data_IF_049294879521
#
_entry.id   IF_049294879521
#
_cell.length_a   1.000
_cell.length_b   1.000
_cell.length_c   1.000
_cell.angle_alpha   90.00
_cell.angle_beta   90.00
_cell.angle_gamma   90.00
#
_symmetry.space_group_name_H-M   'P 1'
#
loop_
_entity.id
_entity.type
_entity.pdbx_description
1 polymer ?
#
# COMPACT_ATOMS: atom_id res chain seq x y z
N UNK A 1 13.65 -73.68 25.49
CA UNK A 1 14.20 -72.78 26.10
C UNK A 1 15.00 -71.90 25.29
N UNK A 2 14.59 -70.57 25.27
CA UNK A 2 15.44 -69.91 24.29
C UNK A 2 15.28 -69.60 23.09
N UNK A 3 14.33 -68.33 22.59
CA UNK A 3 13.56 -67.41 21.59
C UNK A 3 14.87 -66.73 20.91
N UNK A 4 15.30 -66.70 19.44
CA UNK A 4 15.73 -65.59 19.03
C UNK A 4 14.58 -65.59 17.80
N UNK A 5 13.81 -64.49 17.87
CA UNK A 5 12.96 -63.70 16.85
C UNK A 5 13.92 -62.65 17.23
N UNK A 6 14.12 -61.87 15.79
CA UNK A 6 14.05 -60.26 15.23
C UNK A 6 14.06 -60.67 14.03
N UNK A 7 13.28 -60.32 12.94
CA UNK A 7 12.17 -58.83 12.83
C UNK A 7 12.76 -58.24 11.51
N UNK A 8 11.98 -58.49 10.47
CA UNK A 8 12.00 -57.26 9.31
C UNK A 8 11.03 -56.74 9.83
N UNK A 9 12.02 -55.14 9.59
CA UNK A 9 11.15 -54.29 10.04
C UNK A 9 11.07 -53.45 8.28
N UNK A 10 9.47 -53.63 8.18
CA UNK A 10 8.72 -52.64 7.12
C UNK A 10 8.40 -51.43 7.43
N UNK A 11 8.97 -50.55 6.50
CA UNK A 11 7.91 -49.16 6.75
C UNK A 11 7.04 -48.51 8.10
N UNK A 12 7.31 -47.73 8.37
CA UNK A 12 7.16 -46.47 9.19
C UNK A 12 7.46 -45.47 8.70
N UNK A 13 6.39 -44.29 8.37
CA UNK A 13 6.23 -42.85 7.43
C UNK A 13 6.77 -41.51 8.50
N UNK A 14 7.20 -40.57 8.05
CA UNK A 14 6.68 -39.33 8.66
C UNK A 14 8.50 -38.52 8.66
N UNK A 15 8.30 -38.40 7.14
CA UNK A 15 9.35 -36.98 7.05
C UNK A 15 9.17 -35.80 6.18
N UNK A 16 8.08 -35.68 6.05
CA UNK A 16 8.41 -33.81 5.79
C UNK A 16 7.91 -33.84 4.30
N UNK A 17 6.49 -33.71 3.90
CA UNK A 17 6.32 -32.49 2.82
C UNK A 17 6.86 -31.01 3.33
N UNK A 18 7.99 -30.69 2.90
CA UNK A 18 7.88 -29.47 3.21
C UNK A 18 7.03 -28.42 2.27
N UNK A 19 5.46 -28.37 3.21
CA UNK A 19 4.47 -27.44 2.39
C UNK A 19 5.12 -26.06 2.77
N UNK A 20 5.90 -25.76 1.59
CA UNK A 20 6.13 -23.80 1.24
C UNK A 20 4.91 -23.70 1.82
N UNK A 21 4.89 -23.28 3.34
CA UNK A 21 3.67 -22.44 3.31
C UNK A 21 4.48 -21.17 3.20
N UNK A 22 3.86 -21.00 1.48
CA UNK A 22 3.88 -19.35 1.21
C UNK A 22 3.17 -18.42 2.34
N UNK A 23 4.69 -17.90 2.91
CA UNK A 23 4.19 -16.81 4.05
C UNK A 23 3.74 -16.08 3.13
N UNK A 24 2.66 -15.53 2.92
CA UNK A 24 1.90 -14.70 2.60
C UNK A 24 2.72 -13.16 3.76
N UNK A 25 3.27 -12.49 3.20
CA UNK A 25 3.92 -11.43 4.03
C UNK A 25 3.06 -10.58 4.06
N UNK A 26 1.78 -10.98 4.70
CA UNK A 26 0.84 -9.88 4.90
C UNK A 26 0.36 -9.53 6.12
N UNK A 27 1.14 -8.29 6.37
CA UNK A 27 0.82 -7.74 7.87
C UNK A 27 -0.50 -8.26 8.57
N UNK A 28 -0.58 -8.36 9.32
CA UNK A 28 -1.25 -8.71 10.68
C UNK A 28 -2.08 -7.14 10.89
N UNK A 29 -3.44 -7.43 11.19
CA UNK A 29 -4.26 -6.09 11.67
C UNK A 29 -3.51 -5.91 12.62
N UNK A 30 -3.00 -6.48 13.64
CA UNK A 30 -2.83 -6.01 15.47
C UNK A 30 -1.03 -5.39 14.69
N UNK A 31 -0.50 -6.24 13.91
CA UNK A 31 0.94 -5.23 13.83
C UNK A 31 0.62 -4.08 13.01
N UNK A 32 -0.06 -4.36 12.05
CA UNK A 32 -0.39 -2.60 11.62
C UNK A 32 -0.45 -1.76 12.53
N UNK A 33 -1.72 -1.72 13.72
CA UNK A 33 -2.25 -0.89 14.41
C UNK A 33 -0.67 -0.67 15.45
N UNK A 34 0.16 -1.60 16.25
CA UNK A 34 1.32 -1.26 16.78
C UNK A 34 2.21 -0.65 16.00
N UNK A 35 2.51 -0.89 14.92
CA UNK A 35 3.52 -0.22 13.99
C UNK A 35 3.01 1.11 13.72
N UNK A 36 1.43 1.69 13.36
CA UNK A 36 0.84 3.14 13.30
C UNK A 36 1.46 3.71 14.95
N UNK A 37 1.01 2.63 15.74
CA UNK A 37 0.86 3.48 16.92
C UNK A 37 2.80 3.83 17.59
N UNK A 38 3.32 3.03 17.02
CA UNK A 38 4.85 2.97 17.50
C UNK A 38 5.53 4.30 16.87
N UNK A 39 4.96 4.69 15.69
CA UNK A 39 5.43 5.83 14.57
C UNK A 39 4.10 7.20 14.32
N UNK A 40 3.29 7.29 15.24
CA UNK A 40 2.69 8.17 15.18
C UNK A 40 2.27 9.14 14.42
N UNK A 41 3.73 10.22 15.28
CA UNK A 41 3.95 11.37 15.12
C UNK A 41 4.68 11.49 13.61
N UNK A 42 5.53 10.35 12.90
CA UNK A 42 6.01 10.35 11.75
C UNK A 42 4.60 10.10 10.69
N UNK A 43 3.65 9.96 11.16
CA UNK A 43 2.50 9.38 9.94
C UNK A 43 1.64 11.11 10.08
N UNK A 44 1.89 11.42 11.30
CA UNK A 44 0.79 13.10 11.58
C UNK A 44 1.33 14.24 11.03
N UNK A 45 3.18 13.44 11.24
CA UNK A 45 4.35 14.92 10.23
C UNK A 45 4.06 15.03 8.52
N UNK A 46 4.09 13.64 8.10
CA UNK A 46 3.79 13.03 7.08
C UNK A 46 2.75 13.22 5.77
N UNK A 47 1.24 12.91 7.03
CA UNK A 47 0.23 13.07 6.80
C UNK A 47 -0.15 14.93 6.67
N UNK A 48 0.12 15.83 7.25
CA UNK A 48 0.43 17.09 7.07
C UNK A 48 1.02 17.58 6.25
N UNK A 49 2.47 16.76 6.12
CA UNK A 49 2.84 17.98 4.97
C UNK A 49 2.37 17.34 3.29
N UNK A 50 1.99 16.23 3.40
CA UNK A 50 0.99 15.53 2.12
C UNK A 50 -0.23 16.05 1.93
N UNK A 51 -0.75 16.80 2.89
CA UNK A 51 -2.39 17.32 2.64
C UNK A 51 -1.70 18.85 2.55
N UNK A 52 -0.66 19.96 2.87
CA UNK A 52 -0.54 20.88 2.45
C UNK A 52 0.38 21.24 1.40
N UNK A 53 0.58 20.32 0.51
CA UNK A 53 1.27 20.98 -0.59
C UNK A 53 0.62 20.52 -1.83
N UNK A 54 0.59 20.91 -3.27
CA UNK A 54 -0.13 21.27 -4.09
C UNK A 54 0.14 20.43 -5.23
N UNK A 55 1.74 19.78 -5.19
CA UNK A 55 1.68 19.24 -6.96
C UNK A 55 1.37 17.80 -6.79
N UNK A 56 0.98 16.67 -5.71
CA UNK A 56 0.95 15.28 -5.97
C UNK A 56 -0.45 15.22 -5.25
N UNK A 57 -1.72 14.81 -5.74
CA UNK A 57 -2.68 14.10 -5.34
C UNK A 57 -2.48 12.89 -4.55
N UNK A 58 -2.05 12.04 -5.53
CA UNK A 58 -1.90 10.46 -4.88
C UNK A 58 -0.16 9.64 -5.51
N UNK A 59 0.11 9.39 -4.71
CA UNK A 59 1.27 8.56 -5.15
C UNK A 59 0.76 7.08 -4.71
N UNK A 60 1.25 6.08 -5.49
CA UNK A 60 1.24 4.73 -5.22
C UNK A 60 2.57 3.98 -5.65
N UNK A 61 3.32 3.19 -4.98
CA UNK A 61 4.16 2.19 -5.08
C UNK A 61 3.92 0.59 -5.47
N UNK A 62 4.99 0.17 -5.96
CA UNK A 62 4.44 -1.15 -6.48
C UNK A 62 4.86 -1.78 -5.18
N UNK A 63 4.48 -3.56 -5.38
CA UNK A 63 4.84 -4.56 -4.25
C UNK A 63 5.86 -5.22 -5.18
N UNK A 64 7.05 -5.32 -4.36
CA UNK A 64 8.45 -6.33 -4.97
C UNK A 64 8.69 -6.00 -6.64
N UNK A 65 9.16 -7.21 -7.12
CA UNK A 65 9.73 -6.70 -8.99
C UNK A 65 8.67 -6.50 -9.83
N UNK A 66 7.41 -6.74 -9.70
CA UNK A 66 6.68 -5.59 -10.19
C UNK A 66 6.54 -4.35 -9.85
N UNK A 67 6.94 -3.29 -10.21
CA UNK A 67 7.05 -1.94 -9.62
C UNK A 67 5.41 -1.17 -10.54
N UNK A 68 4.33 -1.07 -9.77
CA UNK A 68 3.31 -0.72 -9.69
C UNK A 68 3.10 0.87 -9.26
N UNK A 69 3.95 1.94 -10.15
CA UNK A 69 4.05 3.25 -9.41
C UNK A 69 2.88 4.16 -9.97
N UNK A 70 2.37 4.99 -9.16
CA UNK A 70 1.09 5.51 -9.76
C UNK A 70 1.26 7.09 -9.32
N UNK A 71 1.10 8.34 -10.06
CA UNK A 71 1.07 9.42 -9.84
C UNK A 71 0.10 10.42 -10.10
N UNK A 72 -0.55 11.23 -9.20
CA UNK A 72 -1.90 11.78 -9.54
C UNK A 72 -2.67 11.24 -11.22
N UNK A 73 -2.55 12.09 -12.02
CA UNK A 73 -3.24 10.73 -13.22
C UNK A 73 -2.15 10.06 -14.26
N UNK A 74 -1.43 9.78 -13.62
CA UNK A 74 -0.22 9.02 -14.33
C UNK A 74 -0.23 7.41 -13.54
N UNK A 75 -0.16 6.75 -14.73
CA UNK A 75 0.03 4.93 -14.47
C UNK A 75 0.99 4.65 -14.96
N UNK A 76 1.36 3.63 -14.10
CA UNK A 76 2.46 2.33 -14.50
C UNK A 76 2.69 0.86 -13.92
N UNK A 77 1.96 0.55 -14.94
CA UNK A 77 1.74 -1.54 -14.53
C UNK A 77 2.24 -1.95 -15.59
N UNK A 78 2.78 -3.28 -15.08
CA UNK A 78 4.25 -4.01 -16.02
C UNK A 78 3.20 -4.16 -17.08
N UNK A 79 2.78 -3.87 -17.99
CA UNK A 79 2.88 -4.62 -19.24
C UNK A 79 3.66 -4.41 -20.19
N UNK A 80 4.07 -4.90 -21.20
CA UNK A 80 5.05 -4.82 -21.98
C UNK A 80 5.22 -2.92 -22.72
N UNK A 81 6.30 -2.76 -21.66
CA UNK A 81 7.11 -1.52 -22.33
C UNK A 81 7.30 -0.47 -21.59
N UNK A 82 6.97 -0.63 -19.91
CA UNK A 82 7.52 -0.30 -18.74
C UNK A 82 7.44 1.66 -19.00
N UNK A 83 6.12 2.13 -19.74
CA UNK A 83 6.79 3.70 -19.69
C UNK A 83 4.84 3.89 -18.93
N UNK A 84 4.86 5.35 -18.53
CA UNK A 84 4.22 6.28 -17.82
C UNK A 84 2.97 6.13 -19.20
N UNK A 85 1.70 6.56 -18.55
CA UNK A 85 0.60 6.68 -19.40
C UNK A 85 -0.13 7.55 -18.60
N UNK A 86 -0.79 8.63 -19.28
CA UNK A 86 -2.19 9.27 -19.02
C UNK A 86 -3.01 9.93 -20.04
N UNK A 87 -4.37 10.14 -19.44
CA UNK A 87 -5.45 10.13 -20.82
C UNK A 87 -5.44 12.08 -20.17
N UNK A 88 -4.80 12.44 -21.99
CA UNK A 88 -4.75 13.57 -21.76
C UNK A 88 -5.74 14.41 -22.40
N UNK A 89 -6.76 15.22 -21.95
CA UNK A 89 -8.02 15.94 -22.22
C UNK A 89 -8.16 16.92 -23.39
N UNK A 90 -6.68 17.14 -23.34
CA UNK A 90 -5.76 18.36 -24.32
C UNK A 90 -5.40 18.08 -25.41
N UNK A 91 -5.26 16.49 -25.64
CA UNK A 91 -4.62 15.74 -27.00
C UNK A 91 -5.89 14.96 -27.23
N UNK A 92 -7.04 14.78 -26.55
CA UNK A 92 -8.30 13.12 -26.51
C UNK A 92 -7.69 12.28 -26.77
N UNK A 93 -6.62 11.74 -26.00
CA UNK A 93 -6.29 10.68 -26.23
C UNK A 93 -4.54 10.04 -24.98
N UNK A 94 -4.58 9.19 -25.00
CA UNK A 94 -3.31 8.59 -24.44
C UNK A 94 -2.35 8.97 -24.70
N UNK A 95 -1.52 9.76 -23.68
CA UNK A 95 -0.38 9.93 -23.98
C UNK A 95 0.73 9.15 -23.26
N UNK A 96 1.85 8.44 -23.68
CA UNK A 96 3.22 7.82 -22.83
C UNK A 96 4.27 8.31 -22.81
N UNK A 97 5.08 8.42 -21.74
CA UNK A 97 6.21 9.24 -21.69
C UNK A 97 7.44 7.72 -20.57
N UNK A 98 8.61 7.68 -21.79
CA UNK A 98 9.12 6.04 -21.01
C UNK A 98 9.85 6.47 -19.38
N UNK A 99 10.04 7.87 -19.67
CA UNK A 99 10.79 8.06 -18.19
C UNK A 99 10.00 9.09 -16.93
N UNK A 100 9.92 8.46 -15.56
CA UNK A 100 9.22 9.47 -14.78
C UNK A 100 9.98 10.99 -14.28
N UNK A 101 11.05 11.28 -15.28
CA UNK A 101 11.27 12.38 -14.71
C UNK A 101 10.46 13.35 -16.04
N UNK A 102 10.06 13.13 -16.43
CA UNK A 102 9.15 13.54 -17.87
C UNK A 102 8.02 13.98 -16.91
N UNK A 103 7.61 12.98 -16.20
CA UNK A 103 5.75 12.71 -15.27
C UNK A 103 5.97 13.96 -13.89
N UNK A 104 7.19 13.85 -13.60
CA UNK A 104 7.49 15.08 -12.30
C UNK A 104 7.47 16.60 -12.76
N UNK A 105 8.49 16.43 -14.10
CA UNK A 105 8.13 17.54 -14.89
C UNK A 105 6.90 18.07 -15.22
N UNK A 106 6.30 17.51 -16.01
CA UNK A 106 4.80 17.85 -16.49
C UNK A 106 4.10 18.09 -15.46
N UNK A 107 4.04 17.38 -13.92
CA UNK A 107 3.39 17.80 -12.97
C UNK A 107 3.97 18.69 -11.87
N UNK A 108 5.00 20.09 -12.43
CA UNK A 108 5.69 20.49 -11.78
C UNK A 108 5.77 19.93 -10.59
N UNK A 109 6.52 18.87 -10.45
CA UNK A 109 6.49 18.56 -8.59
C UNK A 109 8.34 18.23 -8.43
N UNK A 110 8.75 18.11 -7.79
CA UNK A 110 9.93 18.42 -7.21
C UNK A 110 10.90 16.70 -6.70
N UNK A 111 11.66 16.76 -7.55
CA UNK A 111 12.61 15.25 -7.19
C UNK A 111 12.45 15.05 -6.02
N UNK A 112 12.54 16.08 -5.00
CA UNK A 112 13.38 15.12 -3.38
C UNK A 112 11.71 15.51 -2.65
N UNK A 113 10.53 15.79 -3.21
CA UNK A 113 9.40 16.45 -2.90
C UNK A 113 8.95 14.65 -2.90
N UNK A 114 8.66 14.32 -4.23
CA UNK A 114 8.52 12.62 -4.60
C UNK A 114 9.12 11.50 -3.38
N UNK A 115 10.38 11.92 -3.68
CA UNK A 115 11.02 11.09 -2.86
C UNK A 115 11.01 10.70 -1.66
N UNK A 116 10.67 12.25 -0.52
CA UNK A 116 10.41 12.54 0.76
C UNK A 116 9.31 11.24 0.95
N UNK A 117 8.42 11.55 -0.02
CA UNK A 117 6.44 10.98 0.16
C UNK A 117 6.87 9.43 0.04
N UNK A 118 7.72 8.63 -1.15
CA UNK A 118 7.88 7.73 -2.17
C UNK A 118 8.64 6.84 -0.73
N UNK A 119 9.79 7.33 -0.30
CA UNK A 119 10.53 6.31 0.97
C UNK A 119 9.78 6.26 2.12
N UNK A 120 9.25 7.40 2.69
CA UNK A 120 8.30 6.92 3.58
C UNK A 120 7.14 5.76 3.50
N UNK A 121 6.65 5.80 2.28
CA UNK A 121 5.73 4.49 1.86
C UNK A 121 6.52 3.17 2.19
N UNK A 122 7.69 3.15 1.20
CA UNK A 122 8.43 1.68 1.11
C UNK A 122 8.35 1.38 2.82
N UNK A 123 9.23 2.18 3.32
CA UNK A 123 9.93 2.03 4.75
C UNK A 123 8.81 1.49 5.82
N UNK A 124 7.43 2.03 5.68
CA UNK A 124 6.39 1.68 6.47
C UNK A 124 5.59 0.43 5.76
N UNK A 125 5.82 0.16 4.43
CA UNK A 125 4.87 -0.68 3.71
C UNK A 125 3.55 -0.68 3.44
N UNK A 126 3.69 0.60 3.26
CA UNK A 126 2.36 1.12 2.79
C UNK A 126 2.70 1.06 1.11
N UNK A 127 1.36 0.93 0.36
CA UNK A 127 1.53 1.03 -1.29
C UNK A 127 0.77 2.34 -2.05
N UNK A 128 0.05 3.35 -1.20
CA UNK A 128 -0.52 4.59 -1.61
C UNK A 128 -0.91 5.55 -0.22
N UNK A 129 -0.29 6.48 -0.73
CA UNK A 129 -1.16 7.29 -0.24
C UNK A 129 -1.76 8.59 -1.10
N UNK A 130 -3.03 9.14 -0.45
CA UNK A 130 -3.69 10.21 -1.48
C UNK A 130 -4.32 11.11 -0.61
N UNK A 131 -4.62 12.28 -1.53
CA UNK A 131 -5.27 13.46 -0.89
C UNK A 131 -6.72 13.01 -1.47
N UNK A 132 -7.97 13.62 -0.70
CA UNK A 132 -9.24 13.40 -1.29
C UNK A 132 -9.57 15.08 -0.50
N UNK A 133 -11.12 15.41 -1.29
CA UNK A 133 -12.37 16.55 -1.11
C UNK A 133 -12.38 16.40 0.20
N UNK A 134 -12.41 17.27 0.95
CA UNK A 134 -12.41 16.87 2.58
C UNK A 134 -11.78 17.32 3.50
N UNK A 135 -10.26 17.42 3.32
CA UNK A 135 -8.96 17.64 3.75
C UNK A 135 -8.56 16.76 4.99
N UNK A 136 -8.98 15.53 4.04
CA UNK A 136 -8.08 14.00 4.50
C UNK A 136 -7.03 13.22 3.84
N UNK A 137 -6.25 12.79 4.18
CA UNK A 137 -5.19 12.13 3.58
C UNK A 137 -5.40 10.48 4.43
N UNK A 138 -5.03 9.66 2.95
CA UNK A 138 -5.10 8.04 3.18
C UNK A 138 -3.80 7.67 3.01
N UNK A 139 -3.46 6.24 3.69
CA UNK A 139 -2.33 5.68 3.56
C UNK A 139 -2.82 4.42 3.27
N UNK A 140 -2.62 3.52 2.48
CA UNK A 140 -3.52 2.28 2.16
C UNK A 140 -2.26 1.10 1.62
N UNK A 141 -2.48 0.13 2.15
CA UNK A 141 -1.99 -1.39 1.93
C UNK A 141 -2.97 -1.72 0.77
N UNK A 142 -2.78 -3.36 0.69
CA UNK A 142 -3.88 -4.29 -0.31
C UNK A 142 -5.52 -4.30 0.25
N UNK A 143 -5.13 -4.43 1.61
CA UNK A 143 -6.10 -4.50 2.39
C UNK A 143 -6.48 -3.84 3.44
N UNK A 144 -5.81 -2.79 3.65
CA UNK A 144 -5.58 -2.37 5.33
C UNK A 144 -5.24 -0.44 4.80
N UNK A 145 -5.69 0.03 5.88
CA UNK A 145 -5.55 1.54 5.78
C UNK A 145 -5.80 2.32 6.88
N UNK A 146 -4.91 3.64 6.86
CA UNK A 146 -5.15 4.59 7.68
C UNK A 146 -5.63 5.94 6.86
N UNK A 147 -6.55 6.63 7.83
CA UNK A 147 -7.17 8.11 7.71
C UNK A 147 -6.76 8.97 8.64
N UNK A 148 -6.06 10.28 8.04
CA UNK A 148 -5.82 11.21 8.60
C UNK A 148 -6.72 12.20 8.02
N UNK A 149 -7.48 13.39 9.37
CA UNK A 149 -8.49 13.77 8.96
C UNK A 149 -8.06 15.04 10.05
N UNK A 150 -7.40 16.65 8.79
CA UNK A 150 -7.27 17.70 9.89
C UNK A 150 -8.21 18.40 10.19
N UNK A 151 -9.49 17.99 10.08
CA UNK A 151 -11.03 18.62 10.27
C UNK A 151 -11.47 17.22 11.62
N UNK A 152 -12.09 17.51 12.86
CA UNK A 152 -13.03 16.53 13.40
C UNK A 152 -14.34 16.23 13.09
N UNK A 153 -14.75 16.92 12.31
CA UNK A 153 -16.00 17.16 11.41
C UNK A 153 -16.48 16.48 10.39
N UNK A 154 -15.63 15.70 10.10
CA UNK A 154 -15.37 14.72 8.42
C UNK A 154 -15.91 13.75 8.75
N UNK A 155 -17.30 13.74 8.06
CA UNK A 155 -17.88 11.90 7.76
C UNK A 155 -17.03 11.46 6.69
N UNK A 156 -17.17 10.14 6.93
CA UNK A 156 -16.65 8.79 5.65
C UNK A 156 -17.60 9.26 4.91
N UNK A 157 -16.77 8.83 3.32
CA UNK A 157 -17.66 9.22 1.95
C UNK A 157 -18.63 7.98 2.15
N UNK A 158 -19.89 7.92 1.87
CA UNK A 158 -20.49 6.98 1.48
C UNK A 158 -20.27 6.30 0.48
N UNK A 159 -20.75 4.89 0.61
CA UNK A 159 -20.50 3.68 -0.62
C UNK A 159 -18.68 2.86 -0.93
N UNK A 160 -18.09 2.70 0.11
CA UNK A 160 -16.95 2.11 0.03
C UNK A 160 -17.52 0.98 1.19
N UNK A 161 -17.10 0.20 0.99
CA UNK A 161 -17.84 -1.69 1.92
C UNK A 161 -16.41 -1.76 2.27
N UNK A 162 -16.40 -1.65 3.71
CA UNK A 162 -15.67 -2.00 5.04
C UNK A 162 -15.76 -3.48 5.46
N UNK A 163 -14.41 -4.09 5.49
CA UNK A 163 -15.16 -5.59 6.48
C UNK A 163 -15.01 -4.79 8.27
N UNK A 164 -14.13 -3.64 8.19
CA UNK A 164 -13.94 -2.99 9.39
C UNK A 164 -13.39 -1.55 9.50
N UNK A 165 -14.15 -0.70 10.45
CA UNK A 165 -13.44 0.79 10.74
C UNK A 165 -13.22 0.74 12.16
N UNK A 166 -12.05 1.71 12.68
CA UNK A 166 -12.35 1.63 14.11
C UNK A 166 -11.22 2.91 14.07
N UNK A 167 -11.87 3.98 14.93
CA UNK A 167 -11.36 5.05 15.20
C UNK A 167 -10.66 5.04 16.24
N UNK A 168 -9.43 5.58 15.63
CA UNK A 168 -8.21 5.86 17.03
C UNK A 168 -8.22 6.58 17.81
N UNK A 169 -8.10 8.04 17.02
CA UNK A 169 -8.58 9.11 18.01
C UNK A 169 -9.33 10.39 17.29
N UNK A 170 -9.21 11.17 17.49
CA UNK A 170 -10.13 12.46 16.71
C UNK A 170 -9.40 13.09 15.58
N UNK A 171 -8.48 12.52 14.85
CA UNK A 171 -8.15 12.93 13.64
C UNK A 171 -8.07 11.44 13.19
N UNK A 172 -7.45 10.15 13.26
CA UNK A 172 -7.15 9.22 12.81
C UNK A 172 -7.94 7.91 13.01
N UNK A 173 -8.51 7.25 11.89
CA UNK A 173 -9.31 5.93 11.69
C UNK A 173 -8.35 4.93 11.24
N UNK A 174 -8.37 3.61 11.34
CA UNK A 174 -7.78 2.55 10.95
C UNK A 174 -9.59 2.06 9.97
N UNK A 175 -9.12 1.48 8.88
CA UNK A 175 -9.89 0.72 7.79
C UNK A 175 -9.12 -0.64 7.32
N UNK A 176 -10.42 -1.64 7.20
CA UNK A 176 -9.98 -2.79 6.40
C UNK A 176 -11.26 -2.92 5.30
N UNK A 177 -10.99 -2.99 4.21
CA UNK A 177 -11.77 -3.25 2.81
C UNK A 177 -11.95 -4.77 2.58
N UNK A 178 -13.60 -4.33 2.40
CA UNK A 178 -13.83 -5.44 0.93
C UNK A 178 -13.10 -5.69 0.08
N UNK A 179 -12.78 -7.33 -0.27
CA UNK A 179 -11.43 -7.26 -1.30
C UNK A 179 -13.26 -7.46 -2.25
N UNK A 180 -13.20 -7.20 -3.09
CA UNK A 180 -14.03 -7.86 -4.07
C UNK A 180 -13.05 -9.15 -4.87
N UNK A 181 -13.47 -10.06 -5.13
CA UNK A 181 -13.10 -11.31 -5.95
C UNK A 181 -13.23 -11.43 -7.23
#
# INVERSE_FOLDING_TARGET
MKVCKKCIIVCFSVAILTLFSSCSNEVSREEFISDFFSNQREFEIVASQFLNQDNIIGLTVGNGENLCNELNSWRSCPDYNNEWEMWSVKENRVIRVPDFKYVLLNENIPEDRYAYFSDFLKSQSFRSIRKYPGGWVEFESDKMGVRFNSSPNVSFPDGLKFNFVKRINTNWFFYEKVVQE
#
